data_IF_992368863135
#
_entry.id   IF_992368863135
#
_cell.length_a   1.000
_cell.length_b   1.000
_cell.length_c   1.000
_cell.angle_alpha   90.00
_cell.angle_beta   90.00
_cell.angle_gamma   90.00
#
_symmetry.space_group_name_H-M   'P 1'
#
loop_
_entity.id
_entity.type
_entity.pdbx_description
1 polymer ?
#
# COMPACT_ATOMS: atom_id res chain seq x y z
N UNK A 1 -29.13 41.76 16.36
CA UNK A 1 -29.43 43.06 16.75
C UNK A 1 -31.62 42.85 15.93
N UNK A 2 -31.49 42.24 14.66
CA UNK A 2 -32.40 42.42 14.27
C UNK A 2 -33.71 41.14 14.41
N UNK A 3 -33.10 39.94 15.26
CA UNK A 3 -33.81 39.02 15.41
C UNK A 3 -34.99 39.51 16.69
N UNK A 4 -34.75 40.16 17.80
CA UNK A 4 -34.95 40.13 18.88
C UNK A 4 -36.49 41.26 19.46
N UNK A 5 -36.52 42.01 18.32
CA UNK A 5 -37.92 42.79 18.17
C UNK A 5 -38.65 41.82 17.15
N UNK A 6 -38.82 40.65 16.77
CA UNK A 6 -39.38 40.05 16.24
C UNK A 6 -40.85 39.03 16.93
N UNK A 7 -41.69 39.41 16.58
CA UNK A 7 -43.01 38.58 17.88
C UNK A 7 -42.63 36.85 16.51
N UNK A 8 -43.29 36.51 18.05
CA UNK A 8 -42.60 34.55 17.59
C UNK A 8 -43.65 34.23 16.25
N UNK A 9 -45.09 34.86 15.88
CA UNK A 9 -45.52 34.22 14.58
C UNK A 9 -44.56 35.66 13.58
N UNK A 10 -44.22 35.84 13.83
CA UNK A 10 -43.16 36.45 12.43
C UNK A 10 -41.97 35.71 12.06
N UNK A 11 -41.25 34.97 13.31
CA UNK A 11 -40.16 33.97 13.15
C UNK A 11 -40.50 32.86 12.52
N UNK A 12 -42.04 32.96 13.03
CA UNK A 12 -42.46 31.51 12.09
C UNK A 12 -42.85 31.60 10.87
N UNK A 13 -42.90 32.50 10.00
CA UNK A 13 -43.31 33.02 8.47
C UNK A 13 -41.87 33.14 7.98
N UNK A 14 -40.82 33.77 8.01
CA UNK A 14 -39.21 33.67 8.22
C UNK A 14 -39.34 32.32 7.71
N UNK A 15 -38.95 31.59 8.63
CA UNK A 15 -38.87 30.20 8.82
C UNK A 15 -39.53 29.21 7.58
N UNK A 16 -41.02 29.48 8.16
CA UNK A 16 -41.80 28.70 6.62
C UNK A 16 -41.08 29.31 5.18
N UNK A 17 -40.62 30.22 5.07
CA UNK A 17 -40.62 30.82 3.80
C UNK A 17 -39.19 30.56 3.55
N UNK A 18 -37.97 30.78 4.69
CA UNK A 18 -36.71 29.52 4.31
C UNK A 18 -36.38 28.22 3.92
N UNK A 19 -37.86 27.10 4.46
CA UNK A 19 -38.19 26.01 4.30
C UNK A 19 -38.98 25.74 2.51
N UNK A 20 -39.50 26.37 2.06
CA UNK A 20 -40.26 26.86 0.95
C UNK A 20 -39.04 27.06 -0.20
N UNK A 21 -38.26 27.80 0.24
CA UNK A 21 -36.85 28.54 -0.71
C UNK A 21 -36.03 27.37 -1.26
N UNK A 22 -35.70 26.73 -0.01
CA UNK A 22 -34.83 25.26 -0.42
C UNK A 22 -35.09 23.89 -0.87
N UNK A 23 -36.84 23.89 -0.78
CA UNK A 23 -37.83 23.00 -1.49
C UNK A 23 -37.82 23.35 -3.25
N UNK A 24 -38.07 24.81 -2.80
CA UNK A 24 -37.96 24.95 -4.51
C UNK A 24 -36.60 24.91 -5.07
N UNK A 25 -35.64 24.49 -4.43
CA UNK A 25 -33.89 24.66 -4.85
C UNK A 25 -33.49 23.20 -5.51
N UNK A 26 -34.09 22.67 -4.26
CA UNK A 26 -34.03 20.22 -4.11
C UNK A 26 -34.40 20.18 -5.32
N UNK A 27 -35.60 20.20 -5.82
CA UNK A 27 -36.69 19.50 -6.50
C UNK A 27 -35.88 19.48 -8.37
N UNK A 28 -35.59 21.04 -8.94
CA UNK A 28 -35.12 20.44 -10.20
C UNK A 28 -33.61 20.21 -10.49
N UNK A 29 -32.69 20.11 -8.61
CA UNK A 29 -31.70 19.24 -9.20
C UNK A 29 -31.88 17.36 -9.06
N UNK A 30 -32.60 17.46 -8.19
CA UNK A 30 -32.93 15.47 -8.42
C UNK A 30 -33.94 15.16 -9.56
N UNK A 31 -34.54 16.50 -10.25
CA UNK A 31 -34.85 15.91 -11.29
C UNK A 31 -34.09 15.42 -12.92
N UNK A 32 -33.36 17.09 -12.76
CA UNK A 32 -31.96 17.06 -14.24
C UNK A 32 -31.42 15.49 -13.35
N UNK A 33 -31.20 15.44 -12.45
CA UNK A 33 -29.87 14.06 -12.52
C UNK A 33 -30.95 13.22 -12.59
N UNK A 34 -31.94 12.72 -12.56
CA UNK A 34 -32.94 11.39 -13.53
C UNK A 34 -32.91 11.92 -14.73
N UNK A 35 -33.07 12.69 -15.30
CA UNK A 35 -32.98 12.93 -17.11
C UNK A 35 -31.80 12.77 -17.51
N UNK A 36 -30.51 13.12 -16.69
CA UNK A 36 -29.39 12.95 -17.00
C UNK A 36 -28.83 11.28 -16.93
N UNK A 37 -29.43 10.66 -16.06
CA UNK A 37 -28.74 8.73 -16.42
C UNK A 37 -30.11 8.08 -17.26
N UNK A 38 -31.12 9.24 -17.68
CA UNK A 38 -31.56 8.03 -18.72
C UNK A 38 -31.09 8.74 -20.20
N UNK A 39 -30.40 10.18 -20.25
CA UNK A 39 -29.68 10.28 -21.34
C UNK A 39 -28.59 9.56 -21.50
N UNK A 40 -28.07 9.05 -20.51
CA UNK A 40 -26.35 8.49 -20.55
C UNK A 40 -26.86 6.80 -20.94
N UNK A 41 -28.18 6.42 -20.26
CA UNK A 41 -28.23 4.41 -20.82
C UNK A 41 -28.52 4.87 -22.01
N UNK A 42 -29.27 5.29 -22.38
CA UNK A 42 -30.00 5.56 -24.33
C UNK A 42 -28.43 5.27 -24.44
N UNK A 43 -27.86 6.83 -24.54
CA UNK A 43 -26.49 7.32 -25.46
C UNK A 43 -25.60 5.61 -25.15
N UNK A 44 -25.07 4.89 -23.86
CA UNK A 44 -24.54 3.83 -24.21
C UNK A 44 -25.30 2.59 -24.69
N UNK A 45 -26.74 2.48 -24.74
CA UNK A 45 -27.66 1.36 -25.60
C UNK A 45 -27.16 1.62 -26.95
N UNK A 46 -27.56 2.67 -27.35
CA UNK A 46 -27.74 3.79 -28.97
C UNK A 46 -26.06 2.88 -29.76
N UNK A 47 -25.09 3.51 -28.73
CA UNK A 47 -23.98 2.51 -29.57
C UNK A 47 -23.29 1.31 -28.85
N UNK A 48 -24.22 0.90 -28.85
CA UNK A 48 -23.73 -0.72 -28.66
C UNK A 48 -24.34 -1.97 -29.42
N UNK A 49 -25.10 -0.93 -30.97
CA UNK A 49 -25.35 -1.56 -31.99
C UNK A 49 -24.66 -2.25 -33.02
N UNK A 50 -23.16 -1.96 -32.53
CA UNK A 50 -22.13 -3.02 -33.58
C UNK A 50 -22.07 -4.52 -32.68
N UNK A 51 -22.88 -5.49 -33.65
CA UNK A 51 -22.75 -7.16 -33.38
C UNK A 51 -22.09 -7.86 -33.25
N UNK A 52 -19.89 -6.84 -33.03
CA UNK A 52 -18.82 -8.15 -33.27
C UNK A 52 -18.76 -7.85 -31.45
N UNK A 53 -19.45 -9.22 -30.98
CA UNK A 53 -18.67 -9.73 -30.16
C UNK A 53 -17.33 -10.09 -30.35
N UNK A 54 -16.24 -9.69 -29.31
CA UNK A 54 -14.97 -9.79 -29.12
C UNK A 54 -14.91 -11.46 -28.62
N UNK A 55 -15.25 -12.21 -28.79
CA UNK A 55 -14.80 -13.71 -28.22
C UNK A 55 -13.71 -14.06 -27.56
N UNK A 56 -12.90 -13.61 -27.59
CA UNK A 56 -11.99 -13.49 -27.18
C UNK A 56 -12.12 -12.55 -25.49
N UNK A 57 -12.25 -11.22 -25.07
CA UNK A 57 -12.55 -10.52 -24.35
C UNK A 57 -13.98 -11.36 -23.63
N UNK A 58 -15.29 -12.00 -24.21
CA UNK A 58 -16.11 -12.65 -23.43
C UNK A 58 -15.30 -13.99 -23.03
N UNK A 59 -14.36 -14.69 -23.36
CA UNK A 59 -13.92 -15.93 -22.75
C UNK A 59 -12.85 -14.92 -21.62
N UNK A 60 -12.27 -13.89 -21.64
CA UNK A 60 -11.59 -13.49 -20.46
C UNK A 60 -12.27 -13.23 -19.63
N UNK A 61 -13.10 -12.47 -19.88
CA UNK A 61 -14.16 -12.28 -18.83
C UNK A 61 -14.85 -13.31 -18.17
N UNK A 62 -15.61 -14.07 -18.37
CA UNK A 62 -16.13 -15.74 -18.36
C UNK A 62 -14.56 -16.74 -16.96
N UNK A 63 -13.59 -16.34 -17.41
CA UNK A 63 -12.59 -16.83 -16.58
C UNK A 63 -11.89 -16.32 -15.66
N UNK A 64 -12.44 -14.74 -15.52
CA UNK A 64 -12.01 -13.21 -14.07
C UNK A 64 -13.42 -13.83 -13.16
N UNK A 65 -14.71 -14.14 -14.21
CA UNK A 65 -15.92 -14.68 -13.11
C UNK A 65 -15.49 -15.68 -12.06
N UNK A 66 -15.16 -16.94 -13.39
CA UNK A 66 -15.00 -17.97 -12.75
C UNK A 66 -13.94 -18.30 -11.56
N UNK A 67 -12.71 -17.31 -11.72
CA UNK A 67 -11.67 -17.44 -10.78
C UNK A 67 -12.06 -16.84 -9.52
N UNK A 68 -12.68 -15.65 -9.61
CA UNK A 68 -13.59 -15.02 -8.85
C UNK A 68 -14.60 -16.06 -7.45
N UNK A 69 -15.56 -16.60 -8.55
CA UNK A 69 -15.73 -17.37 -7.58
C UNK A 69 -15.70 -18.22 -6.79
N UNK A 70 -14.33 -19.31 -7.17
CA UNK A 70 -13.75 -20.12 -6.70
C UNK A 70 -12.93 -19.65 -5.76
N UNK A 71 -12.64 -18.11 -5.81
CA UNK A 71 -11.73 -17.47 -4.59
C UNK A 71 -12.99 -17.32 -3.51
N UNK A 72 -14.04 -17.43 -4.09
CA UNK A 72 -14.78 -17.23 -2.23
C UNK A 72 -15.62 -18.68 -1.80
N UNK A 73 -15.47 -19.58 -2.97
CA UNK A 73 -15.85 -20.94 -2.10
C UNK A 73 -14.82 -21.39 -1.63
N UNK A 74 -13.06 -20.69 -1.73
CA UNK A 74 -11.83 -21.39 -1.35
C UNK A 74 -12.45 -20.83 0.02
N UNK A 75 -12.91 -19.76 0.32
CA UNK A 75 -12.86 -19.21 2.45
C UNK A 75 -13.80 -19.97 3.07
N UNK A 76 -14.94 -21.73 2.43
CA UNK A 76 -15.49 -22.17 2.78
C UNK A 76 -14.96 -23.62 2.58
N UNK A 77 -14.42 -23.58 1.85
CA UNK A 77 -13.93 -25.40 1.72
C UNK A 77 -12.51 -25.47 0.50
N UNK A 78 -11.43 -25.91 1.09
CA UNK A 78 -10.71 -25.89 0.23
C UNK A 78 -10.89 -26.56 -0.63
N UNK A 79 -10.26 -25.43 -1.99
CA UNK A 79 -10.56 -26.01 -3.52
C UNK A 79 -9.43 -25.95 -4.30
N UNK A 80 -8.79 -26.60 -5.07
CA UNK A 80 -7.81 -26.84 -5.95
C UNK A 80 -7.75 -25.69 -6.76
N UNK A 81 -7.38 -24.22 -5.95
CA UNK A 81 -7.11 -23.19 -6.99
C UNK A 81 -6.14 -23.30 -7.88
N UNK A 82 -5.76 -23.34 -9.21
CA UNK A 82 -4.70 -23.34 -10.23
C UNK A 82 -3.74 -21.30 -9.46
N UNK A 83 -3.07 -21.66 -9.06
CA UNK A 83 -1.69 -20.87 -9.02
C UNK A 83 -2.33 -18.94 -9.09
N UNK A 84 -1.93 -18.68 -7.91
CA UNK A 84 -1.93 -17.11 -7.95
C UNK A 84 -1.40 -16.91 -9.49
N UNK A 85 -2.34 -16.15 -10.13
CA UNK A 85 -2.26 -14.94 -11.88
C UNK A 85 -0.50 -14.38 -11.00
N UNK A 86 0.58 -14.57 -11.17
CA UNK A 86 1.60 -13.38 -11.30
C UNK A 86 1.25 -12.56 -12.40
N UNK A 87 0.47 -11.39 -12.01
CA UNK A 87 0.58 -10.22 -13.29
C UNK A 87 1.99 -9.53 -13.60
N UNK A 88 2.55 -9.75 -14.25
CA UNK A 88 4.01 -8.79 -14.68
C UNK A 88 3.50 -6.71 -14.36
N UNK A 89 4.05 -6.60 -13.46
CA UNK A 89 4.29 -5.20 -12.98
C UNK A 89 5.84 -4.29 -13.34
N UNK A 90 5.28 -3.56 -14.57
CA UNK A 90 6.16 -3.01 -14.95
C UNK A 90 6.52 -1.50 -13.92
N UNK A 91 5.94 -1.04 -13.38
CA UNK A 91 6.31 0.13 -12.55
C UNK A 91 7.61 -0.03 -11.47
N UNK A 92 8.05 -1.71 -10.94
CA UNK A 92 8.09 -1.80 -9.60
C UNK A 92 10.09 -2.50 -10.65
N UNK A 93 10.06 -2.62 -12.03
CA UNK A 93 11.11 -2.72 -12.72
C UNK A 93 12.09 -1.48 -12.71
N UNK A 94 11.38 -0.38 -12.48
CA UNK A 94 12.80 0.82 -12.21
C UNK A 94 13.71 0.82 -10.81
N UNK A 95 13.31 0.33 -9.71
CA UNK A 95 13.81 0.10 -8.49
C UNK A 95 14.46 -1.25 -8.42
N UNK A 96 14.65 -1.55 -9.76
CA UNK A 96 15.53 -3.41 -9.66
C UNK A 96 16.85 -2.61 -9.88
N UNK A 97 17.64 -3.32 -9.17
CA UNK A 97 19.06 -2.80 -9.62
C UNK A 97 19.90 -3.38 -10.81
N UNK A 98 20.23 -2.27 -11.52
CA UNK A 98 20.59 -3.05 -12.88
C UNK A 98 22.15 -3.90 -13.45
N UNK A 99 21.56 -5.36 -13.65
CA UNK A 99 23.12 -5.93 -13.27
C UNK A 99 23.86 -5.81 -14.88
N UNK A 100 25.18 -5.43 -14.16
CA UNK A 100 26.12 -5.26 -15.23
C UNK A 100 26.61 -6.18 -15.17
N UNK A 101 27.25 -6.96 -16.62
CA UNK A 101 28.00 -8.34 -16.77
C UNK A 101 28.98 -8.06 -15.66
N UNK A 102 29.88 -6.73 -15.25
CA UNK A 102 31.10 -7.50 -14.41
C UNK A 102 30.61 -7.57 -13.21
N UNK A 103 29.57 -7.86 -12.78
CA UNK A 103 29.25 -7.79 -11.14
C UNK A 103 28.25 -8.86 -10.93
N UNK A 104 27.95 -9.78 -11.90
CA UNK A 104 27.63 -10.94 -11.48
C UNK A 104 28.13 -12.35 -11.43
N UNK A 105 27.99 -12.19 -9.85
CA UNK A 105 28.53 -12.98 -9.17
C UNK A 105 27.53 -13.74 -8.11
N UNK A 106 27.85 -15.16 -7.95
CA UNK A 106 27.19 -15.98 -7.30
C UNK A 106 26.54 -15.25 -6.00
N UNK A 107 27.45 -14.50 -5.56
CA UNK A 107 26.64 -13.96 -4.30
C UNK A 107 26.19 -12.69 -4.77
N UNK A 108 25.88 -12.14 -5.61
CA UNK A 108 25.15 -10.62 -6.37
C UNK A 108 24.20 -11.32 -7.04
N UNK A 109 24.02 -12.10 -7.73
CA UNK A 109 22.91 -13.09 -8.36
C UNK A 109 21.42 -13.22 -7.25
N UNK A 110 22.50 -13.89 -5.90
CA UNK A 110 21.43 -13.70 -5.09
C UNK A 110 21.05 -12.70 -4.37
N UNK A 111 21.36 -11.67 -3.70
CA UNK A 111 20.41 -10.50 -3.87
C UNK A 111 20.01 -10.04 -4.79
N UNK A 112 20.12 -9.76 -6.00
CA UNK A 112 19.16 -9.78 -6.85
C UNK A 112 17.64 -10.50 -7.24
N UNK A 113 17.96 -11.96 -6.73
CA UNK A 113 17.33 -12.69 -7.28
C UNK A 113 15.88 -12.97 -5.84
N UNK A 114 16.36 -12.22 -4.26
CA UNK A 114 15.55 -12.13 -3.40
C UNK A 114 15.43 -10.75 -3.50
N UNK A 115 15.56 -9.37 -4.11
CA UNK A 115 15.08 -7.92 -4.78
C UNK A 115 13.95 -8.64 -5.51
N UNK A 116 14.06 -9.21 -6.64
CA UNK A 116 13.04 -9.40 -7.59
C UNK A 116 12.01 -10.16 -6.99
N UNK A 117 12.63 -10.86 -6.56
CA UNK A 117 11.52 -11.91 -5.73
C UNK A 117 10.40 -11.07 -4.91
N UNK A 118 11.11 -10.24 -3.96
CA UNK A 118 10.64 -9.55 -2.96
C UNK A 118 9.46 -8.15 -3.48
N UNK A 119 9.99 -7.61 -5.15
CA UNK A 119 9.17 -6.75 -5.45
C UNK A 119 7.79 -7.45 -6.38
N UNK A 120 8.49 -8.50 -6.88
CA UNK A 120 7.10 -9.00 -7.36
C UNK A 120 6.36 -9.60 -6.56
N UNK A 121 6.10 -9.94 -5.37
CA UNK A 121 5.16 -10.08 -4.72
C UNK A 121 4.42 -9.48 -4.12
N UNK A 122 3.38 -9.03 -4.45
CA UNK A 122 2.38 -7.74 -4.51
C UNK A 122 2.13 -7.65 -3.06
N UNK A 123 2.03 -9.20 -2.26
CA UNK A 123 0.80 -8.27 -0.65
C UNK A 123 2.18 -7.99 0.14
N UNK A 124 3.49 -8.30 -0.56
CA UNK A 124 4.23 -7.98 0.47
C UNK A 124 5.11 -6.86 0.94
N UNK A 125 5.50 -5.88 -0.17
CA UNK A 125 5.93 -4.71 -0.59
C UNK A 125 4.55 -3.29 0.13
N UNK A 126 3.28 -4.19 -0.10
CA UNK A 126 2.21 -3.49 0.32
C UNK A 126 2.03 -3.38 1.79
N UNK A 127 2.45 -4.79 2.39
CA UNK A 127 2.43 -4.74 4.00
C UNK A 127 3.21 -3.77 4.54
N UNK A 128 4.71 -3.23 3.75
CA UNK A 128 5.94 -2.72 5.08
C UNK A 128 5.34 -1.37 4.34
N UNK A 129 4.63 -0.88 3.16
CA UNK A 129 4.22 0.22 2.82
C UNK A 129 3.50 1.01 4.03
N UNK A 130 1.99 -0.13 3.86
CA UNK A 130 1.66 0.23 4.76
C UNK A 130 1.80 0.79 6.07
N UNK A 131 2.43 -0.05 6.61
CA UNK A 131 3.07 0.31 8.09
C UNK A 131 3.93 1.63 8.17
N UNK A 132 4.73 1.62 6.86
CA UNK A 132 5.45 2.92 6.69
C UNK A 132 4.77 4.01 6.82
N UNK A 133 3.34 3.99 5.81
CA UNK A 133 2.25 5.23 5.88
C UNK A 133 1.70 5.98 7.18
N UNK A 134 1.37 4.37 7.95
CA UNK A 134 1.09 4.73 9.13
C UNK A 134 2.00 5.60 10.48
N UNK A 135 3.07 4.73 10.12
CA UNK A 135 4.43 5.60 11.11
C UNK A 135 4.32 6.81 10.81
N UNK A 136 4.67 7.11 9.35
CA UNK A 136 4.46 8.46 8.96
C UNK A 136 3.09 9.50 9.32
N UNK A 137 2.04 9.16 9.52
CA UNK A 137 1.12 9.88 9.78
C UNK A 137 1.04 10.25 11.09
N UNK A 138 1.26 9.45 12.50
CA UNK A 138 1.72 9.07 13.65
C UNK A 138 3.17 10.35 13.81
N UNK A 139 3.86 10.58 12.88
CA UNK A 139 5.06 11.06 13.24
C UNK A 139 4.59 12.62 12.60
N UNK A 140 4.17 12.86 11.59
CA UNK A 140 3.61 14.08 11.49
C UNK A 140 2.59 14.82 12.16
N UNK A 141 1.32 14.04 12.73
CA UNK A 141 0.33 14.41 13.32
C UNK A 141 0.91 14.92 15.02
N UNK A 142 1.68 14.06 15.53
CA UNK A 142 2.01 14.42 17.18
C UNK A 142 3.31 15.77 17.35
N UNK A 143 3.49 15.43 16.30
CA UNK A 143 4.87 16.84 16.24
C UNK A 143 5.78 16.82 17.58
N UNK A 144 6.08 15.79 17.60
CA UNK A 144 7.05 15.52 19.24
C UNK A 144 7.82 14.72 18.77
N UNK A 145 9.37 15.02 19.23
CA UNK A 145 10.50 13.85 18.67
C UNK A 145 10.73 12.73 19.84
N UNK A 146 10.08 13.10 20.65
CA UNK A 146 10.09 11.69 21.90
C UNK A 146 9.08 10.64 20.92
N UNK A 147 7.94 11.13 20.69
CA UNK A 147 7.04 9.93 19.90
C UNK A 147 7.49 9.58 18.46
N UNK A 148 7.92 10.75 17.42
CA UNK A 148 8.97 10.37 16.63
C UNK A 148 10.11 8.89 17.00
N UNK A 149 10.87 9.04 17.89
CA UNK A 149 11.75 8.40 18.04
C UNK A 149 10.83 6.59 18.39
N UNK A 150 9.96 6.82 19.27
CA UNK A 150 9.21 5.84 19.95
C UNK A 150 8.16 4.75 18.50
N UNK A 151 8.01 5.90 17.65
CA UNK A 151 7.75 5.01 16.68
C UNK A 151 8.42 4.71 15.57
N UNK A 152 9.93 5.42 15.43
CA UNK A 152 10.53 5.20 14.56
C UNK A 152 11.12 3.40 15.23
N UNK A 153 11.55 3.28 16.18
CA UNK A 153 11.81 2.35 17.07
C UNK A 153 10.61 1.06 16.96
N UNK A 154 9.47 1.30 17.08
CA UNK A 154 8.00 0.28 17.26
C UNK A 154 8.36 0.15 15.49
N UNK A 155 8.36 0.92 14.27
CA UNK A 155 8.36 0.26 13.07
C UNK A 155 9.29 -0.44 12.93
N UNK A 156 10.46 -0.12 13.17
CA UNK A 156 12.17 -1.08 12.84
C UNK A 156 11.38 -2.71 13.24
N UNK A 157 11.28 -2.48 14.10
CA UNK A 157 10.90 -4.00 14.98
C UNK A 157 9.42 -4.31 14.41
N UNK A 158 8.34 -4.01 13.70
CA UNK A 158 7.69 -4.76 13.38
C UNK A 158 8.06 -4.81 11.94
N UNK A 159 8.62 -3.98 11.17
CA UNK A 159 9.15 -4.65 9.46
C UNK A 159 9.91 -5.72 10.09
N UNK A 160 10.62 -5.65 10.55
CA UNK A 160 11.81 -6.61 11.00
C UNK A 160 10.83 -8.09 10.99
N UNK A 161 9.39 -8.06 11.69
CA UNK A 161 8.66 -9.35 11.76
C UNK A 161 7.93 -10.00 10.62
N UNK A 162 7.58 -8.91 10.14
CA UNK A 162 7.01 -8.77 8.60
C UNK A 162 7.71 -8.99 7.76
N UNK A 163 9.07 -8.70 7.79
CA UNK A 163 9.95 -9.30 6.34
C UNK A 163 10.41 -10.83 7.07
N UNK A 164 10.44 -11.71 7.91
CA UNK A 164 10.62 -11.91 8.69
C UNK A 164 9.22 -13.30 8.38
N UNK A 165 8.54 -13.07 8.26
CA UNK A 165 7.25 -13.53 7.80
C UNK A 165 7.28 -14.03 6.49
N UNK A 166 7.87 -13.33 5.35
CA UNK A 166 8.47 -13.28 3.92
C UNK A 166 9.30 -14.38 3.57
N UNK A 167 10.44 -14.27 4.36
CA UNK A 167 11.78 -15.38 4.69
C UNK A 167 11.34 -17.03 4.68
N UNK A 168 10.25 -17.13 5.65
CA UNK A 168 9.87 -18.63 6.21
C UNK A 168 8.52 -18.76 4.53
N UNK A 169 8.34 -17.77 4.20
CA UNK A 169 6.85 -17.85 2.86
C UNK A 169 7.80 -18.22 1.28
N UNK A 170 9.47 -17.39 1.11
CA UNK A 170 10.31 -17.46 0.37
C UNK A 170 10.66 -19.17 0.15
N UNK A 171 10.95 -19.38 1.51
CA UNK A 171 11.72 -20.98 1.65
C UNK A 171 10.89 -21.87 1.39
N UNK A 172 9.22 -21.89 1.06
CA UNK A 172 8.50 -22.79 1.23
C UNK A 172 8.33 -23.21 -0.89
N UNK A 173 9.14 -21.83 -1.67
CA UNK A 173 8.47 -22.34 -2.88
C UNK A 173 9.73 -22.78 -3.98
N UNK A 174 9.14 -23.62 -4.47
CA UNK A 174 10.46 -24.71 -4.94
C UNK A 174 11.92 -23.98 -5.85
N UNK A 175 11.64 -22.74 -6.34
CA UNK A 175 12.78 -22.08 -6.80
C UNK A 175 13.91 -21.99 -6.17
N UNK A 176 13.99 -22.37 -4.62
CA UNK A 176 14.46 -22.65 -3.99
C UNK A 176 15.78 -23.92 -4.18
N UNK A 177 15.02 -24.57 -4.48
CA UNK A 177 15.63 -25.94 -4.55
C UNK A 177 16.57 -25.88 -5.83
N UNK A 178 16.19 -25.51 -6.72
CA UNK A 178 17.09 -25.45 -8.12
C UNK A 178 18.26 -24.88 -8.09
N UNK A 179 18.43 -24.17 -6.86
CA UNK A 179 19.89 -23.22 -7.40
C UNK A 179 20.37 -23.73 -6.00
N UNK A 180 21.72 -24.73 -6.11
CA UNK A 180 22.72 -25.15 -5.08
C UNK A 180 23.60 -24.28 -4.77
N UNK A 181 23.02 -23.15 -3.92
CA UNK A 181 23.94 -22.39 -2.89
C UNK A 181 23.82 -22.67 -1.63
N UNK A 182 24.92 -22.85 -1.06
CA UNK A 182 25.32 -22.98 0.36
C UNK A 182 23.96 -22.30 1.22
N UNK A 183 23.06 -22.85 2.05
CA UNK A 183 22.56 -21.97 2.66
C UNK A 183 22.92 -20.68 3.78
N UNK A 184 24.08 -20.72 3.96
CA UNK A 184 24.61 -19.44 4.71
C UNK A 184 24.75 -18.38 3.92
N UNK A 185 25.31 -18.74 2.51
CA UNK A 185 25.39 -17.41 1.58
C UNK A 185 23.53 -17.03 0.97
N UNK A 186 22.56 -17.71 1.09
CA UNK A 186 21.09 -17.60 0.85
C UNK A 186 21.17 -16.67 2.60
N UNK A 187 21.26 -16.61 3.72
CA UNK A 187 20.97 -16.00 4.75
C UNK A 187 21.37 -14.42 4.92
N UNK A 188 23.21 -14.72 4.37
CA UNK A 188 23.33 -13.33 4.15
C UNK A 188 23.36 -12.21 3.48
N UNK A 189 22.31 -13.08 2.15
CA UNK A 189 22.41 -12.18 1.40
C UNK A 189 19.99 -11.46 1.44
N UNK A 190 19.85 -12.33 2.02
CA UNK A 190 18.48 -12.07 2.39
C UNK A 190 18.39 -11.09 3.41
N UNK A 191 19.37 -11.49 4.10
CA UNK A 191 19.48 -10.15 5.88
C UNK A 191 19.87 -8.53 5.20
N UNK A 192 21.38 -8.76 3.73
CA UNK A 192 21.64 -8.10 3.41
C UNK A 192 20.38 -6.73 2.85
N UNK A 193 19.71 -7.68 2.08
CA UNK A 193 18.00 -7.13 1.56
C UNK A 193 17.11 -6.63 2.40
N UNK A 194 17.02 -7.34 3.96
CA UNK A 194 16.55 -6.47 5.22
C UNK A 194 16.78 -5.24 5.26
N UNK A 195 18.28 -5.46 5.96
CA UNK A 195 19.02 -4.39 6.68
C UNK A 195 19.26 -3.24 5.21
N UNK A 196 18.94 -3.41 3.94
CA UNK A 196 19.02 -2.08 3.24
C UNK A 196 17.14 -1.43 3.01
N UNK A 197 16.08 -2.21 3.14
CA UNK A 197 14.93 -2.11 3.68
C UNK A 197 14.97 -1.25 4.64
N UNK A 198 15.33 -1.67 5.83
CA UNK A 198 15.05 -0.96 7.10
C UNK A 198 15.91 0.34 6.80
N UNK A 199 17.03 0.53 6.39
CA UNK A 199 17.69 1.88 6.16
C UNK A 199 17.21 2.53 5.41
N UNK A 200 16.91 2.02 4.43
CA UNK A 200 15.87 3.41 3.42
C UNK A 200 14.60 3.92 4.08
N UNK A 201 13.88 2.73 4.58
CA UNK A 201 12.35 3.71 5.16
C UNK A 201 12.97 3.88 6.81
N UNK A 202 13.87 3.97 7.35
CA UNK A 202 14.19 4.54 8.65
C UNK A 202 14.79 5.91 8.19
N UNK A 203 16.01 5.81 7.21
CA UNK A 203 15.94 7.27 6.80
C UNK A 203 14.69 8.40 6.04
N UNK A 204 14.12 7.60 5.47
CA UNK A 204 12.72 8.53 5.39
C UNK A 204 11.90 9.07 6.43
N UNK A 205 11.83 8.14 7.34
CA UNK A 205 11.13 8.42 8.88
C UNK A 205 11.85 9.95 9.58
N UNK A 206 13.35 9.35 9.41
CA UNK A 206 14.03 10.43 10.01
C UNK A 206 13.83 11.64 9.18
N UNK A 207 14.42 11.74 7.69
CA UNK A 207 13.74 12.97 7.30
C UNK A 207 12.61 14.00 7.52
N UNK A 208 11.25 12.85 7.57
CA UNK A 208 10.01 13.74 7.67
C UNK A 208 10.46 13.77 9.43
N UNK A 209 10.91 13.88 10.04
CA UNK A 209 11.36 13.83 11.67
C UNK A 209 11.11 15.24 11.76
N UNK A 210 13.08 15.22 10.84
CA UNK A 210 13.88 16.50 10.90
C UNK A 210 12.71 18.04 10.42
N UNK A 211 12.38 17.70 9.24
CA UNK A 211 11.57 18.46 8.55
C UNK A 211 9.95 19.33 9.03
N UNK A 212 9.67 18.26 10.84
CA UNK A 212 8.60 18.83 10.93
C UNK A 212 9.28 19.70 12.47
N UNK A 213 10.22 19.45 13.28
CA UNK A 213 11.16 20.01 14.19
C UNK A 213 12.41 20.22 13.71
N UNK A 214 13.29 21.05 13.65
CA UNK A 214 14.35 21.72 13.51
C UNK A 214 14.91 22.20 14.77
N UNK A 215 15.82 21.49 15.44
CA UNK A 215 16.42 21.80 16.78
C UNK A 215 17.82 21.06 16.63
N UNK A 216 18.66 21.84 17.06
CA UNK A 216 19.95 20.76 17.35
C UNK A 216 20.17 19.75 18.23
N UNK A 217 19.01 19.54 19.69
CA UNK A 217 19.08 18.48 20.17
C UNK A 217 18.04 17.29 19.47
N UNK A 218 17.13 17.87 18.57
CA UNK A 218 16.79 16.67 17.79
C UNK A 218 17.60 15.70 16.86
N UNK A 219 18.90 17.12 15.90
CA UNK A 219 19.75 16.34 14.79
C UNK A 219 20.51 15.14 16.20
N UNK A 220 20.78 15.10 17.45
CA UNK A 220 21.24 13.89 18.03
C UNK A 220 20.50 13.09 18.11
N UNK A 221 19.18 13.42 18.69
CA UNK A 221 18.23 12.04 19.33
C UNK A 221 18.16 11.30 17.85
N UNK A 222 18.07 11.96 16.56
CA UNK A 222 18.02 11.47 15.49
C UNK A 222 19.49 10.52 15.04
N UNK A 223 20.35 10.81 15.04
CA UNK A 223 21.81 10.62 15.39
C UNK A 223 21.91 9.39 16.00
N UNK A 224 21.15 9.14 17.36
CA UNK A 224 21.14 8.23 18.05
C UNK A 224 19.95 7.12 17.91
N UNK A 225 18.87 7.50 17.47
CA UNK A 225 17.63 6.81 16.48
C UNK A 225 18.96 5.93 15.15
N UNK A 226 19.56 6.52 14.61
CA UNK A 226 19.75 5.93 13.29
C UNK A 226 21.17 4.45 13.73
N UNK A 227 22.18 5.06 14.93
CA UNK A 227 22.83 3.90 15.55
C UNK A 227 21.71 3.18 16.13
N UNK A 228 21.20 2.76 16.91
CA UNK A 228 20.40 2.22 17.77
C UNK A 228 19.33 1.07 16.46
N UNK A 229 18.67 1.81 15.62
CA UNK A 229 18.23 1.17 14.53
C UNK A 229 18.79 -0.18 13.70
N UNK A 230 20.74 0.63 13.44
CA UNK A 230 21.87 -0.05 12.76
C UNK A 230 21.80 -1.18 13.55
N UNK A 231 22.32 -1.01 15.04
CA UNK A 231 22.49 -2.11 15.91
C UNK A 231 21.53 -3.00 16.26
N UNK A 232 20.27 -2.80 16.88
CA UNK A 232 19.22 -3.72 16.43
C UNK A 232 18.56 -4.52 15.56
N UNK A 233 19.05 -4.22 13.38
CA UNK A 233 18.91 -4.59 13.02
C UNK A 233 20.07 -5.53 12.98
N UNK A 234 21.50 -5.63 12.71
CA UNK A 234 22.54 -6.35 13.24
C UNK A 234 22.24 -7.18 14.56
N UNK A 235 21.49 -7.33 15.87
CA UNK A 235 21.52 -8.25 16.62
C UNK A 235 20.53 -8.97 16.15
N UNK A 236 19.37 -8.51 15.59
CA UNK A 236 18.14 -9.75 15.24
C UNK A 236 18.51 -10.15 13.85
N UNK A 237 19.54 -10.09 13.05
CA UNK A 237 19.81 -10.78 12.11
C UNK A 237 20.80 -11.51 11.97
N UNK A 238 21.35 -11.23 13.09
CA UNK A 238 22.47 -12.46 13.79
C UNK A 238 21.77 -13.84 14.55
N UNK A 239 20.82 -13.38 14.81
CA UNK A 239 19.89 -14.64 15.46
C UNK A 239 19.25 -14.73 14.56
N UNK A 240 18.57 -14.90 13.29
CA UNK A 240 18.31 -15.41 12.31
C UNK A 240 19.43 -16.80 11.69
#
# INVERSE_FOLDING_TARGET
VIFDKLKNNELIIIFLLYIINIIIYIIPMFNFGFVFVIIYTYYLFSHKKNNNINWYQAAEYDKNRNESYLKFINMFVDVPINVVKISRRKYFDVFLPKLNVNNFNVSNSYNYYYIRSFFRQENTIFLVLRLLALALFVVISLHNIYVSMFVIISYNYLAVLQLMAIYKKMNSILWFYIIPVEDNLKKISFNKLISNILLITTIILVLVSIAINFSLINLLLILFTIFATIFFNKYFLNKL
#
